data_IF_469036823458
#
_entry.id   IF_469036823458
#
_cell.length_a   1.000
_cell.length_b   1.000
_cell.length_c   1.000
_cell.angle_alpha   90.00
_cell.angle_beta   90.00
_cell.angle_gamma   90.00
#
_symmetry.space_group_name_H-M   'P 1'
#
loop_
_entity.id
_entity.type
_entity.pdbx_description
1 polymer ?
#
# COMPACT_ATOMS: atom_id res chain seq x y z
N UNK A 1 5.63 -18.55 51.78
CA UNK A 1 5.64 -17.22 51.20
C UNK A 1 6.88 -17.40 50.09
N UNK A 2 6.17 -18.08 48.71
CA UNK A 2 6.94 -18.17 47.65
C UNK A 2 5.81 -18.50 46.07
N UNK A 3 4.54 -18.17 46.39
CA UNK A 3 3.68 -18.23 45.52
C UNK A 3 2.84 -17.64 44.86
N UNK A 4 3.20 -16.04 45.88
CA UNK A 4 2.16 -15.05 45.55
C UNK A 4 2.75 -14.06 43.81
N UNK A 5 4.08 -13.85 44.17
CA UNK A 5 4.90 -13.41 43.21
C UNK A 5 4.96 -13.63 41.56
N UNK A 6 4.78 -15.03 41.66
CA UNK A 6 4.95 -15.66 40.26
C UNK A 6 3.36 -15.73 39.66
N UNK A 7 2.09 -15.56 40.28
CA UNK A 7 1.10 -15.33 39.93
C UNK A 7 0.83 -14.66 39.55
N UNK A 8 1.28 -13.07 40.26
CA UNK A 8 0.86 -11.85 39.46
C UNK A 8 1.74 -11.04 38.33
N UNK A 9 2.87 -12.11 38.19
CA UNK A 9 4.18 -12.31 37.00
C UNK A 9 3.14 -12.48 35.53
N UNK A 10 2.33 -13.37 35.81
CA UNK A 10 2.00 -14.03 34.71
C UNK A 10 0.96 -13.34 34.27
N UNK A 11 0.22 -12.51 34.87
CA UNK A 11 -1.39 -11.55 34.51
C UNK A 11 -0.87 -10.25 33.62
N UNK A 12 0.40 -9.58 34.08
CA UNK A 12 1.05 -8.55 33.02
C UNK A 12 1.83 -8.92 31.58
N UNK A 13 1.84 -10.18 31.30
CA UNK A 13 2.09 -10.49 30.55
C UNK A 13 0.54 -10.55 29.59
N UNK A 14 -0.48 -10.51 29.75
CA UNK A 14 -1.58 -9.80 28.68
C UNK A 14 -1.96 -8.97 28.57
N UNK A 15 -0.90 -8.01 28.48
CA UNK A 15 -0.62 -6.80 28.15
C UNK A 15 -0.23 -6.02 26.86
N UNK A 16 0.08 -7.55 26.63
CA UNK A 16 0.38 -7.16 24.95
C UNK A 16 -0.03 -7.72 24.22
N UNK A 17 -0.26 -7.02 22.63
CA UNK A 17 -1.07 -8.13 21.48
C UNK A 17 -2.52 -7.70 21.71
N UNK A 18 -2.58 -6.48 21.98
CA UNK A 18 -4.24 -6.16 20.95
C UNK A 18 -3.00 -5.83 19.73
N UNK A 19 -2.92 -6.71 19.05
CA UNK A 19 -2.66 -6.26 17.58
C UNK A 19 -4.27 -7.04 17.08
N UNK A 20 -4.84 -6.42 17.13
CA UNK A 20 -6.05 -6.62 15.46
C UNK A 20 -6.15 -7.20 14.63
N UNK A 21 -5.97 -8.08 14.46
CA UNK A 21 -5.97 -8.94 12.55
C UNK A 21 -6.95 -7.51 12.33
N UNK A 22 -6.93 -6.59 12.40
CA UNK A 22 -6.98 -5.91 10.94
C UNK A 22 -6.92 -6.56 9.67
N UNK A 23 -7.97 -6.49 8.89
CA UNK A 23 -7.54 -7.38 7.46
C UNK A 23 -6.60 -6.07 6.89
N UNK A 24 -5.38 -5.93 7.21
CA UNK A 24 -4.62 -4.91 6.99
C UNK A 24 -4.33 -4.95 5.84
N UNK A 25 -4.66 -3.32 5.05
CA UNK A 25 -4.04 -3.13 4.06
C UNK A 25 -2.75 -3.69 3.64
N UNK A 26 -2.62 -4.63 2.83
CA UNK A 26 -1.25 -5.27 2.72
C UNK A 26 -0.50 -4.63 1.00
N UNK A 27 0.95 -4.88 1.30
CA UNK A 27 1.43 -4.95 -0.36
C UNK A 27 1.26 -5.90 -1.40
N UNK A 28 0.47 -7.35 -0.79
CA UNK A 28 -0.07 -8.26 -1.65
C UNK A 28 -1.76 -7.75 -2.31
N UNK A 29 -2.00 -6.91 -1.65
CA UNK A 29 -3.76 -6.09 -1.51
C UNK A 29 -3.65 -5.00 -2.67
N UNK A 30 -2.17 -3.96 -2.24
CA UNK A 30 -1.94 -2.89 -3.49
C UNK A 30 -1.41 -3.80 -5.10
N UNK A 31 -0.80 -5.03 -4.76
CA UNK A 31 -0.31 -5.40 -5.99
C UNK A 31 -1.47 -6.24 -6.92
N UNK A 32 -2.13 -6.74 -6.07
CA UNK A 32 -3.43 -7.43 -7.11
C UNK A 32 -4.21 -5.88 -7.44
N UNK A 33 -4.66 -5.43 -6.70
CA UNK A 33 -5.49 -4.27 -7.13
C UNK A 33 -4.46 -3.42 -8.37
N UNK A 34 -3.59 -3.75 -8.48
CA UNK A 34 -3.19 -2.96 -9.44
C UNK A 34 -2.63 -4.07 -10.86
N UNK A 35 -3.02 -4.99 -10.71
CA UNK A 35 -2.70 -5.78 -11.90
C UNK A 35 -3.64 -5.72 -13.02
N UNK A 36 -4.43 -4.83 -13.10
CA UNK A 36 -5.01 -4.49 -14.07
C UNK A 36 -4.59 -3.30 -14.97
N UNK A 37 -3.72 -2.87 -14.21
CA UNK A 37 -2.69 -1.31 -14.71
C UNK A 37 -1.13 -1.93 -15.29
N UNK A 38 -1.21 -2.95 -15.57
CA UNK A 38 0.08 -3.19 -16.07
C UNK A 38 0.23 -2.99 -17.95
N UNK A 39 -0.61 -3.08 -18.14
CA UNK A 39 -0.72 -2.80 -20.17
C UNK A 39 -0.55 -1.08 -20.08
N UNK A 40 -1.22 -0.24 -19.20
CA UNK A 40 -0.83 1.11 -19.35
C UNK A 40 0.22 1.87 -18.84
N UNK A 41 0.55 0.69 -17.62
CA UNK A 41 2.14 0.60 -17.12
C UNK A 41 3.03 0.65 -18.06
N UNK A 42 3.11 -0.22 -18.55
CA UNK A 42 4.05 -0.44 -20.06
C UNK A 42 3.82 0.34 -21.81
N UNK A 43 2.50 0.64 -21.26
CA UNK A 43 2.23 2.06 -22.64
C UNK A 43 2.17 0.69 -23.86
N UNK A 44 1.38 -0.35 -23.66
CA UNK A 44 0.73 -0.75 -24.27
C UNK A 44 -0.66 -0.47 -24.59
N UNK A 45 -1.44 -0.08 -23.45
CA UNK A 45 -2.75 0.80 -23.67
C UNK A 45 -2.39 2.07 -22.93
N UNK A 46 -3.04 2.94 -24.23
CA UNK A 46 -3.15 4.54 -24.12
C UNK A 46 -3.55 4.83 -22.76
N UNK A 47 -4.36 4.47 -22.39
CA UNK A 47 -5.61 4.41 -21.27
C UNK A 47 -5.36 3.52 -19.94
N UNK A 48 -5.79 3.71 -18.99
CA UNK A 48 -6.24 2.37 -17.85
C UNK A 48 -7.61 2.04 -18.08
N UNK A 49 -7.60 0.83 -18.11
CA UNK A 49 -8.91 0.09 -18.08
C UNK A 49 -9.60 0.24 -17.10
N UNK A 50 -11.13 0.45 -17.17
CA UNK A 50 -12.13 0.58 -15.56
C UNK A 50 -11.32 -0.19 -14.23
N UNK A 51 -11.38 -1.45 -14.61
CA UNK A 51 -10.73 -2.39 -13.32
C UNK A 51 -9.66 -1.92 -12.97
N UNK A 52 -8.48 -1.20 -13.38
CA UNK A 52 -7.25 -0.48 -13.24
C UNK A 52 -7.58 0.64 -11.81
N UNK A 53 -8.39 1.41 -13.14
CA UNK A 53 -8.92 2.81 -11.80
C UNK A 53 -9.49 2.62 -10.83
N UNK A 54 -10.13 1.19 -10.79
CA UNK A 54 -11.29 1.19 -9.66
C UNK A 54 -10.14 0.68 -8.59
N UNK A 55 -8.87 -0.71 -9.06
CA UNK A 55 -8.08 -0.97 -8.22
C UNK A 55 -7.54 0.48 -7.75
N UNK A 56 -6.97 1.50 -7.84
CA UNK A 56 -6.66 2.61 -7.84
C UNK A 56 -7.00 3.25 -7.20
N UNK A 57 -8.48 3.41 -7.15
CA UNK A 57 -9.11 4.28 -5.89
C UNK A 57 -9.41 3.26 -4.74
N UNK A 58 -9.83 1.69 -4.73
CA UNK A 58 -9.74 1.45 -3.46
C UNK A 58 -7.99 1.21 -2.55
N UNK A 59 -6.97 1.54 -3.50
CA UNK A 59 -5.61 1.81 -2.75
C UNK A 59 -5.48 3.14 -2.26
N UNK A 60 -6.48 3.82 -2.92
CA UNK A 60 -6.25 5.53 -2.24
C UNK A 60 -7.07 5.36 -1.00
N UNK A 61 -8.82 4.85 -1.13
CA UNK A 61 -9.46 4.95 -0.02
C UNK A 61 -8.66 4.00 1.34
N UNK A 62 -7.93 3.42 1.53
CA UNK A 62 -6.89 2.75 2.51
C UNK A 62 -5.49 3.59 2.98
N UNK A 63 -5.20 4.59 1.88
CA UNK A 63 -4.22 5.96 2.20
C UNK A 63 -5.13 6.87 3.32
N UNK A 64 -5.31 6.11 4.17
CA UNK A 64 -6.15 7.58 5.59
C UNK A 64 -4.92 7.86 6.38
N UNK A 65 -4.17 7.21 6.85
CA UNK A 65 -3.26 7.47 7.97
C UNK A 65 -1.38 7.65 7.07
N UNK A 66 -0.96 8.68 7.71
CA UNK A 66 0.69 8.88 7.36
C UNK A 66 1.11 7.18 7.16
N UNK A 67 1.03 6.14 7.88
CA UNK A 67 1.60 4.77 8.00
C UNK A 67 1.19 4.07 6.93
N UNK A 68 -0.82 4.29 6.67
CA UNK A 68 -1.08 3.37 5.21
C UNK A 68 -0.38 4.02 3.62
N UNK A 69 -0.25 5.53 3.96
CA UNK A 69 0.29 6.44 2.34
C UNK A 69 1.92 5.28 2.44
N UNK A 70 2.58 5.75 4.00
CA UNK A 70 3.94 5.14 3.78
C UNK A 70 4.15 3.73 3.28
N UNK A 71 3.28 2.62 3.51
CA UNK A 71 3.09 1.34 3.48
C UNK A 71 2.40 1.14 1.40
N UNK A 72 1.63 2.03 1.09
CA UNK A 72 1.02 2.32 0.10
C UNK A 72 2.18 2.40 -1.38
N UNK A 73 2.80 3.33 -0.82
CA UNK A 73 3.95 4.23 -1.43
C UNK A 73 5.12 3.27 -1.48
N UNK A 74 5.55 2.39 -0.53
CA UNK A 74 6.53 1.19 -0.57
C UNK A 74 6.13 -0.20 -1.38
N UNK A 75 4.58 -0.40 -1.36
CA UNK A 75 4.29 -1.13 -2.15
C UNK A 75 3.76 -0.73 -3.40
N UNK A 76 3.40 -0.09 -3.93
CA UNK A 76 3.63 0.12 -5.40
C UNK A 76 4.83 0.40 -5.67
N UNK A 77 6.13 0.66 -5.07
CA UNK A 77 7.17 0.81 -5.67
C UNK A 77 7.69 -0.98 -5.55
N UNK A 78 7.78 -1.49 -4.65
CA UNK A 78 7.33 -2.73 -4.96
C UNK A 78 7.26 -3.75 -5.82
N UNK A 79 5.62 -3.75 -6.14
CA UNK A 79 5.18 -3.68 -7.43
C UNK A 79 5.56 -3.61 -8.73
N UNK A 80 5.64 -2.00 -9.00
CA UNK A 80 6.85 -1.32 -10.44
C UNK A 80 7.88 -2.46 -10.22
N UNK A 81 8.79 -3.02 -9.68
CA UNK A 81 9.97 -3.53 -9.97
C UNK A 81 9.97 -4.64 -10.14
N UNK A 82 8.82 -5.34 -9.78
CA UNK A 82 8.57 -6.66 -10.81
C UNK A 82 7.93 -6.48 -12.24
N UNK A 83 7.32 -5.42 -13.15
CA UNK A 83 6.94 -4.70 -14.18
C UNK A 83 8.04 -4.92 -14.97
N UNK A 84 8.44 -5.82 -16.24
CA UNK A 84 9.63 -5.03 -17.28
C UNK A 84 9.03 -4.32 -17.64
N UNK A 85 9.64 -3.16 -18.39
CA UNK A 85 9.50 -2.09 -19.14
C UNK A 85 8.22 -0.93 -18.57
N UNK A 86 8.78 -0.96 -17.58
CA UNK A 86 7.63 0.00 -16.47
C UNK A 86 8.47 1.44 -17.17
N UNK A 87 6.82 2.49 -17.87
CA UNK A 87 7.15 3.68 -17.87
C UNK A 87 7.25 4.76 -16.32
N UNK A 88 7.98 5.59 -16.11
CA UNK A 88 7.92 6.30 -14.91
C UNK A 88 7.04 7.40 -15.07
N UNK A 89 6.75 7.52 -16.57
CA UNK A 89 5.77 8.70 -16.98
C UNK A 89 4.12 8.35 -16.93
N UNK A 90 3.95 6.80 -17.13
CA UNK A 90 2.89 6.37 -16.92
C UNK A 90 2.24 5.78 -15.08
N UNK A 91 3.51 5.71 -14.32
CA UNK A 91 3.48 5.61 -13.02
C UNK A 91 3.10 6.83 -12.51
N UNK A 92 3.22 8.19 -12.51
CA UNK A 92 3.15 9.03 -12.18
C UNK A 92 2.10 9.94 -12.60
N UNK A 93 1.35 9.11 -13.86
CA UNK A 93 0.18 9.98 -14.41
C UNK A 93 -1.37 9.28 -14.10
N UNK A 94 -0.66 7.89 -13.59
CA UNK A 94 -1.86 6.89 -13.51
C UNK A 94 -3.20 7.11 -12.84
N UNK A 95 -2.80 7.96 -11.46
CA UNK A 95 -3.65 8.27 -10.34
C UNK A 95 -4.37 9.36 -11.02
N UNK A 96 -4.04 10.41 -11.68
CA UNK A 96 -4.66 11.49 -12.61
C UNK A 96 -5.53 10.89 -13.80
N UNK A 97 -5.04 9.97 -14.14
CA UNK A 97 -5.61 9.33 -15.52
C UNK A 97 -7.06 8.32 -14.82
N UNK A 98 -7.23 8.21 -13.64
CA UNK A 98 -8.26 7.32 -12.87
C UNK A 98 -8.99 8.15 -12.21
N UNK A 99 -8.67 10.09 -12.85
CA UNK A 99 -9.42 10.65 -11.38
C UNK A 99 -9.70 10.18 -9.91
N UNK A 100 -8.25 9.24 -9.47
CA UNK A 100 -8.29 9.39 -8.25
C UNK A 100 -6.65 9.34 -7.75
N UNK A 101 -6.75 11.04 -7.74
CA UNK A 101 -4.97 11.38 -7.34
C UNK A 101 -4.75 11.19 -5.98
N UNK A 102 -4.03 10.63 -5.88
CA UNK A 102 -3.08 10.01 -4.16
C UNK A 102 -2.67 11.30 -3.47
N UNK A 103 -2.81 10.90 -2.25
CA UNK A 103 -2.22 11.96 -1.18
C UNK A 103 -1.15 12.15 -1.28
N UNK A 104 -0.16 11.97 -1.97
CA UNK A 104 1.18 11.78 -2.30
C UNK A 104 2.00 11.31 -3.50
N UNK A 105 3.08 11.71 -4.22
CA UNK A 105 3.50 11.86 -5.26
C UNK A 105 4.16 10.26 -4.96
N UNK A 106 4.03 9.54 -6.65
CA UNK A 106 4.17 8.15 -6.65
C UNK A 106 5.22 7.87 -8.10
N UNK A 107 6.50 7.60 -8.01
CA UNK A 107 7.48 7.00 -8.94
C UNK A 107 8.14 6.32 -8.75
N UNK A 108 8.97 5.78 -9.41
CA UNK A 108 10.13 4.43 -9.34
C UNK A 108 11.08 5.09 -8.05
N UNK A 109 11.57 6.24 -8.21
CA UNK A 109 12.23 7.30 -7.29
C UNK A 109 11.98 7.59 -6.40
N UNK A 110 10.74 7.85 -6.04
CA UNK A 110 10.44 8.65 -4.92
C UNK A 110 10.58 8.35 -3.66
N UNK A 111 11.07 8.85 -2.35
CA UNK A 111 11.63 8.40 -1.44
C UNK A 111 10.14 8.04 -0.60
N UNK A 112 9.21 7.44 -0.17
CA UNK A 112 8.14 7.08 0.70
C UNK A 112 8.18 7.55 2.00
N UNK A 113 9.77 7.20 2.83
CA UNK A 113 9.88 7.96 4.26
C UNK A 113 9.41 9.55 4.31
N UNK A 114 9.55 10.10 2.94
CA UNK A 114 9.39 11.50 3.51
C UNK A 114 7.91 11.88 3.23
N UNK A 115 7.05 11.05 3.17
CA UNK A 115 5.68 11.87 3.44
C UNK A 115 4.87 11.63 5.25
N UNK A 116 4.50 12.88 5.47
CA UNK A 116 4.29 13.16 6.88
C UNK A 116 3.29 12.51 6.92
#
# INVERSE_FOLDING_TARGET
MKGVGVCVLMVLAMAQLMVEPTNGFTCVDVAENLVQCVNYLTGADAKPVQGCCDGVKRVKGECTTTEEKRLACNCIKQAATRIHNIKDSAVTSLADACGAPLPFPVSTTFDCNSIP
#
